data_IF_584246960148
#
_entry.id   IF_584246960148
#
_cell.length_a   1.000
_cell.length_b   1.000
_cell.length_c   1.000
_cell.angle_alpha   90.00
_cell.angle_beta   90.00
_cell.angle_gamma   90.00
#
_symmetry.space_group_name_H-M   'P 1'
#
loop_
_entity.id
_entity.type
_entity.pdbx_description
1 polymer ?
#
# COMPACT_ATOMS: atom_id res chain seq x y z
N UNK A 1 -4.58 15.22 11.36
CA UNK A 1 -3.04 15.23 11.37
C UNK A 1 -1.76 14.41 10.70
N UNK A 2 -0.74 15.09 10.66
CA UNK A 2 -0.16 14.07 9.63
C UNK A 2 0.53 12.61 10.86
N UNK A 3 0.26 11.50 10.32
CA UNK A 3 0.73 10.42 11.11
C UNK A 3 1.76 9.77 10.07
N UNK A 4 2.85 8.75 10.66
CA UNK A 4 3.35 7.79 10.24
C UNK A 4 3.68 6.66 10.89
N UNK A 5 3.92 5.61 10.05
CA UNK A 5 3.87 4.33 10.68
C UNK A 5 4.47 3.15 9.50
N UNK A 6 5.08 1.86 9.68
CA UNK A 6 5.37 0.94 8.15
C UNK A 6 3.83 0.74 8.09
N UNK A 7 4.57 0.31 6.39
CA UNK A 7 3.06 -0.82 5.99
C UNK A 7 3.65 -1.75 4.57
N UNK A 8 3.09 -3.19 4.48
CA UNK A 8 3.14 -4.03 3.44
C UNK A 8 1.83 -3.44 2.64
N UNK A 9 2.48 -2.88 1.58
CA UNK A 9 1.16 -2.33 0.19
C UNK A 9 0.92 -4.50 0.11
N UNK A 10 -0.78 -5.02 0.58
CA UNK A 10 -1.31 -5.99 0.49
C UNK A 10 -2.07 -5.83 -1.89
N UNK A 11 -2.79 -4.49 -1.76
CA UNK A 11 -3.51 -4.55 -3.08
C UNK A 11 -3.46 -2.89 -3.10
N UNK A 12 -3.37 -2.55 -4.80
CA UNK A 12 -4.25 -1.46 -5.13
C UNK A 12 -5.11 -1.35 -5.83
N UNK A 13 -5.82 -0.22 -5.77
CA UNK A 13 -7.34 0.01 -6.40
C UNK A 13 -7.05 1.41 -7.27
N UNK A 14 -7.15 1.29 -8.23
CA UNK A 14 -7.59 2.39 -9.61
C UNK A 14 -8.81 3.16 -8.81
N UNK A 15 -8.59 4.40 -8.63
CA UNK A 15 -9.46 5.64 -8.23
C UNK A 15 -10.06 6.78 -9.38
N UNK A 16 -9.15 6.88 -10.03
CA UNK A 16 -9.29 7.78 -11.16
C UNK A 16 -7.91 7.27 -11.96
N UNK A 17 -7.67 8.69 -13.41
CA UNK A 17 -7.07 7.94 -14.21
C UNK A 17 -5.82 7.63 -14.10
N UNK A 18 -5.33 8.63 -12.97
CA UNK A 18 -3.98 8.92 -12.07
C UNK A 18 -3.93 8.07 -10.92
N UNK A 19 -4.99 7.97 -10.31
CA UNK A 19 -5.11 7.59 -8.90
C UNK A 19 -5.46 6.59 -7.98
N UNK A 20 -4.85 6.01 -6.87
CA UNK A 20 -4.94 4.94 -6.73
C UNK A 20 -5.77 4.95 -4.98
N UNK A 21 -6.01 3.83 -4.31
CA UNK A 21 -6.46 3.36 -3.64
C UNK A 21 -5.38 2.71 -2.96
N UNK A 22 -4.53 2.32 -1.85
CA UNK A 22 -3.75 1.26 -1.72
C UNK A 22 -3.85 0.85 -0.21
N UNK A 23 -3.62 -0.36 0.18
CA UNK A 23 -4.22 -1.06 1.01
C UNK A 23 -2.96 -1.44 2.08
N UNK A 24 -2.66 -0.99 3.00
CA UNK A 24 -1.82 -1.37 3.48
C UNK A 24 -1.66 -2.30 4.80
N UNK A 25 -1.20 -3.12 5.19
CA UNK A 25 -1.23 -4.11 6.44
C UNK A 25 -0.29 -3.20 6.98
N UNK A 26 -0.49 -2.67 8.36
CA UNK A 26 0.59 -1.40 9.33
C UNK A 26 0.47 -2.67 10.50
N UNK A 27 1.68 -2.26 11.59
CA UNK A 27 1.92 -3.44 12.97
C UNK A 27 0.61 -2.24 13.87
N UNK A 28 0.22 -0.85 13.63
CA UNK A 28 0.08 0.05 15.12
C UNK A 28 -1.44 0.04 14.57
N UNK A 29 -1.97 0.13 13.31
CA UNK A 29 -3.24 0.54 12.88
C UNK A 29 -4.23 -0.69 12.32
N UNK A 30 -3.62 -1.75 12.05
CA UNK A 30 -4.17 -2.79 11.28
C UNK A 30 -4.49 -2.92 9.90
N UNK A 31 -4.99 -2.88 9.32
CA UNK A 31 -5.76 -2.50 7.66
C UNK A 31 -5.52 -1.42 7.85
N UNK A 32 -4.94 -0.57 7.33
CA UNK A 32 -4.94 1.04 6.48
C UNK A 32 -5.30 0.98 5.17
N UNK A 33 -6.34 1.64 4.18
CA UNK A 33 -6.56 2.12 3.43
C UNK A 33 -6.02 3.72 3.08
N UNK A 34 -5.87 3.93 2.30
CA UNK A 34 -5.21 5.17 1.91
C UNK A 34 -5.39 5.92 0.24
N UNK A 35 -5.37 7.15 0.00
CA UNK A 35 -5.47 7.58 -1.19
C UNK A 35 -4.24 8.19 -1.27
N UNK A 36 -3.95 7.78 -2.85
CA UNK A 36 -2.20 8.00 -3.78
C UNK A 36 -2.72 9.28 -4.66
N UNK A 37 -2.43 10.47 -4.53
CA UNK A 37 -3.22 11.16 -5.27
C UNK A 37 -2.21 11.10 -6.39
N UNK A 38 -2.34 10.86 -7.99
CA UNK A 38 -1.49 10.83 -8.88
C UNK A 38 -0.15 9.79 -9.29
N UNK A 39 -0.17 8.50 -8.13
CA UNK A 39 1.17 7.58 -8.21
C UNK A 39 1.66 6.81 -9.54
N UNK A 40 0.74 7.30 -10.61
CA UNK A 40 1.01 6.58 -12.06
C UNK A 40 1.78 7.11 -12.93
N UNK A 41 2.13 8.43 -12.27
CA UNK A 41 2.49 9.39 -13.27
C UNK A 41 3.80 9.12 -13.42
N UNK A 42 4.84 9.56 -14.45
CA UNK A 42 5.83 9.12 -14.89
C UNK A 42 6.41 9.54 -13.67
N UNK A 43 6.53 11.07 -13.39
CA UNK A 43 7.23 11.97 -12.65
C UNK A 43 6.78 11.83 -10.67
N UNK A 44 5.86 10.67 -10.48
CA UNK A 44 5.66 10.15 -9.20
C UNK A 44 6.49 10.75 -7.93
N UNK A 45 6.17 10.91 -7.34
CA UNK A 45 6.98 10.54 -5.89
C UNK A 45 7.14 9.36 -5.21
N UNK A 46 5.75 8.50 -5.66
CA UNK A 46 5.68 7.07 -5.05
C UNK A 46 6.53 5.86 -5.59
N UNK A 47 7.13 6.23 -6.85
CA UNK A 47 7.76 5.36 -7.84
C UNK A 47 6.98 4.19 -7.58
N UNK A 48 8.26 2.55 -7.44
CA UNK A 48 7.62 1.61 -7.25
C UNK A 48 7.23 1.12 -5.54
N UNK A 49 6.79 2.48 -4.87
CA UNK A 49 6.83 2.09 -3.39
C UNK A 49 5.18 1.40 -3.07
N UNK A 50 4.59 1.56 -3.90
CA UNK A 50 3.14 1.06 -3.81
C UNK A 50 2.88 -0.21 -4.79
N UNK A 51 4.02 -1.20 -5.55
CA UNK A 51 3.80 -2.11 -5.99
C UNK A 51 3.24 -3.04 -4.80
N UNK A 52 2.62 -4.17 -5.28
CA UNK A 52 2.25 -5.49 -4.37
C UNK A 52 3.51 -5.17 -3.28
N UNK A 53 3.46 -5.91 -2.48
CA UNK A 53 4.52 -6.92 -1.16
C UNK A 53 5.41 -5.94 -0.68
N UNK A 54 5.89 -4.18 -1.54
CA UNK A 54 6.83 -3.38 -1.01
C UNK A 54 6.02 -3.10 0.49
N UNK A 55 7.61 -3.27 1.56
CA UNK A 55 7.20 -2.72 2.97
C UNK A 55 7.84 -1.32 2.75
N UNK A 56 7.12 -0.32 3.39
CA UNK A 56 7.13 1.05 3.25
C UNK A 56 7.41 1.53 4.88
N UNK A 57 8.30 2.56 4.69
CA UNK A 57 7.57 3.83 6.00
C UNK A 57 6.50 4.79 5.18
N UNK A 58 5.40 4.97 5.60
CA UNK A 58 4.32 5.31 5.20
C UNK A 58 4.04 6.69 6.01
N UNK A 59 3.51 8.37 5.07
CA UNK A 59 3.37 9.39 5.72
C UNK A 59 1.79 9.50 5.61
N UNK A 60 0.76 10.16 6.07
CA UNK A 60 -0.47 10.56 5.73
C UNK A 60 -1.04 11.30 6.37
N UNK A 61 -2.04 11.63 5.63
CA UNK A 61 -2.94 13.01 6.64
C UNK A 61 -4.07 12.75 6.57
N UNK A 62 -4.64 12.84 7.65
CA UNK A 62 -6.48 11.95 8.12
C UNK A 62 -6.33 12.51 9.52
N UNK A 63 -7.84 12.74 9.82
CA UNK A 63 -8.96 13.01 10.85
C UNK A 63 -8.46 11.34 11.88
N UNK A 64 -8.39 11.23 13.26
CA UNK A 64 -7.56 9.84 13.84
C UNK A 64 -8.94 8.62 12.81
N UNK A 65 -10.27 9.42 12.47
CA UNK A 65 -11.25 7.99 12.00
C UNK A 65 -11.41 8.33 10.35
N UNK A 66 -10.80 9.02 10.00
CA UNK A 66 -10.68 8.68 8.36
C UNK A 66 -10.46 7.96 7.85
N UNK A 67 -11.54 7.45 6.88
CA UNK A 67 -12.09 5.47 5.98
C UNK A 67 -10.55 6.00 4.94
N UNK A 68 -10.35 7.00 4.35
CA UNK A 68 -9.37 7.15 3.57
C UNK A 68 -8.22 8.45 3.75
N UNK A 69 -7.45 8.64 4.58
CA UNK A 69 -6.97 9.21 4.41
C UNK A 69 -5.33 9.33 3.41
N UNK A 70 -4.78 10.94 2.81
CA UNK A 70 -4.55 11.26 1.71
C UNK A 70 -3.16 10.17 2.19
N UNK A 71 -2.21 9.39 1.32
CA UNK A 71 -0.98 9.24 1.57
C UNK A 71 -0.43 10.13 0.88
N UNK A 72 0.80 10.87 1.99
CA UNK A 72 1.80 11.82 1.15
C UNK A 72 3.40 11.62 1.20
N UNK A 73 3.54 9.91 1.65
CA UNK A 73 4.73 9.87 1.45
C UNK A 73 4.99 8.34 1.56
N UNK A 74 5.72 7.46 1.02
CA UNK A 74 5.86 5.90 0.82
C UNK A 74 7.47 5.80 0.43
N UNK A 75 8.56 5.55 1.39
CA UNK A 75 9.62 5.39 1.28
C UNK A 75 9.83 3.73 1.36
N UNK A 76 10.63 3.03 0.45
CA UNK A 76 11.17 1.62 0.61
C UNK A 76 11.83 0.94 1.75
N UNK A 77 11.59 -0.29 2.75
CA UNK A 77 12.39 -0.24 3.50
C UNK A 77 13.02 -1.94 2.81
N UNK A 78 11.93 -2.29 2.35
CA UNK A 78 12.02 -3.56 1.44
C UNK A 78 11.26 -4.18 0.66
N UNK A 79 11.51 -3.58 -0.62
CA UNK A 79 10.61 -4.13 -2.11
C UNK A 79 10.01 -5.90 -2.27
N UNK A 80 10.93 -6.60 -1.84
CA UNK A 80 10.57 -7.61 -2.15
C UNK A 80 10.45 -8.06 -3.40
N UNK A 81 11.02 -7.57 -4.43
CA UNK A 81 10.99 -7.89 -5.67
C UNK A 81 11.51 -9.53 -6.05
N UNK A 82 11.81 -9.91 -5.68
CA UNK A 82 12.48 -11.56 -6.25
C UNK A 82 10.64 -12.45 -5.87
N UNK A 83 9.93 -11.99 -4.65
CA UNK A 83 8.77 -12.58 -4.58
C UNK A 83 7.73 -12.52 -6.10
N UNK A 84 7.94 -11.28 -6.72
CA UNK A 84 7.40 -10.95 -7.73
C UNK A 84 8.02 -11.00 -9.25
N UNK A 85 9.21 -11.58 -8.84
CA UNK A 85 10.24 -12.13 -10.22
C UNK A 85 9.63 -14.08 -10.81
N UNK A 86 8.91 -14.31 -9.62
CA UNK A 86 8.79 -15.48 -9.96
C UNK A 86 6.90 -15.85 -9.66
N UNK A 87 6.26 -16.16 -11.14
CA UNK A 87 4.96 -16.46 -10.90
C UNK A 87 4.33 -17.40 -10.11
N UNK A 88 5.21 -18.67 -9.65
CA UNK A 88 4.69 -19.63 -8.50
C UNK A 88 4.60 -19.03 -6.82
N UNK A 89 5.50 -17.87 -6.98
CA UNK A 89 5.97 -17.55 -5.36
C UNK A 89 4.93 -16.11 -5.47
N UNK A 90 4.89 -15.33 -6.45
CA UNK A 90 3.54 -14.27 -6.73
C UNK A 90 2.40 -14.60 -6.15
N UNK A 91 1.34 -15.85 -7.14
CA UNK A 91 0.39 -16.87 -6.81
C UNK A 91 -0.16 -16.84 -5.37
N UNK A 92 0.83 -17.98 -5.27
CA UNK A 92 0.96 -17.94 -3.51
C UNK A 92 0.90 -17.08 -2.42
N UNK A 93 1.28 -15.72 -2.89
CA UNK A 93 1.29 -14.79 -1.70
C UNK A 93 0.32 -13.91 -2.38
N UNK A 94 -0.11 -13.73 -3.62
CA UNK A 94 -1.69 -13.30 -3.84
C UNK A 94 -2.82 -13.79 -3.29
N UNK A 95 -2.76 -15.01 -3.21
CA UNK A 95 -3.62 -15.73 -2.34
C UNK A 95 -3.57 -15.67 -0.87
N UNK A 96 -2.38 -15.44 -0.29
CA UNK A 96 -2.46 -15.24 1.34
C UNK A 96 -2.55 -14.02 1.36
N UNK A 97 -2.42 -12.81 0.39
CA UNK A 97 -3.03 -11.68 0.68
C UNK A 97 -4.62 -11.68 0.81
N UNK A 98 -5.62 -12.45 -0.58
CA UNK A 98 -7.09 -12.41 -0.32
C UNK A 98 -7.60 -13.08 0.51
N UNK A 99 -6.92 -14.30 1.27
CA UNK A 99 -7.57 -14.55 2.63
C UNK A 99 -7.00 -13.78 3.70
N UNK A 100 -6.04 -13.08 3.89
CA UNK A 100 -5.83 -12.16 4.95
C UNK A 100 -7.28 -10.76 4.24
N UNK A 101 -7.20 -10.29 3.36
CA UNK A 101 -7.93 -9.14 3.38
C UNK A 101 -9.94 -9.86 3.55
N UNK A 102 -9.87 -11.08 3.60
CA UNK A 102 -11.18 -11.46 3.94
C UNK A 102 -11.49 -11.45 5.34
N UNK A 103 -10.13 -12.14 5.66
CA UNK A 103 -10.41 -12.28 7.45
C UNK A 103 -9.98 -11.34 8.17
N UNK A 104 -9.56 -10.09 7.58
CA UNK A 104 -9.12 -9.14 8.57
C UNK A 104 -10.80 -8.17 8.49
N UNK A 105 -11.59 -7.66 10.08
CA UNK A 105 -12.91 -7.29 10.23
C UNK A 105 -12.81 -5.80 9.28
#
# INVERSE_FOLDING_TARGET
>A
MLHRTEGIVLRTIPFGDADLIVFFLTPDLGLLKTFAKSPLKTKSRFGSSLEPLTHSKIAFWGKENAALPRLTQSDIIHSFQSIRDTLNCFLKVSEIIELTLRFIP
#
